data_IF_683367231018
#
_entry.id   IF_683367231018
#
_cell.length_a   1.000
_cell.length_b   1.000
_cell.length_c   1.000
_cell.angle_alpha   90.00
_cell.angle_beta   90.00
_cell.angle_gamma   90.00
#
_symmetry.space_group_name_H-M   'P 1'
#
loop_
_entity.id
_entity.type
_entity.pdbx_description
1 polymer ?
#
# COMPACT_ATOMS: atom_id res chain seq x y z
N UNK A 1 18.35 11.24 13.88
CA UNK A 1 17.57 9.64 14.61
C UNK A 1 16.13 9.75 13.35
N UNK A 2 16.32 8.59 12.87
CA UNK A 2 15.13 8.11 12.02
C UNK A 2 13.76 8.07 12.16
N UNK A 3 12.52 8.93 11.59
CA UNK A 3 11.34 8.65 12.20
C UNK A 3 10.51 7.66 12.28
N UNK A 4 9.97 7.48 13.43
CA UNK A 4 9.66 6.67 13.53
C UNK A 4 8.06 6.14 13.20
N UNK A 5 6.74 5.55 13.13
CA UNK A 5 5.90 5.68 13.25
C UNK A 5 4.61 4.88 14.44
N UNK A 6 4.35 5.47 15.03
CA UNK A 6 3.66 4.42 16.23
C UNK A 6 2.46 4.09 15.41
N UNK A 7 2.01 4.66 14.28
CA UNK A 7 0.28 4.02 13.54
C UNK A 7 0.57 2.88 12.56
N UNK A 8 2.28 2.62 12.18
CA UNK A 8 2.64 1.37 11.27
C UNK A 8 2.97 2.23 9.95
N UNK A 9 2.90 1.55 8.67
CA UNK A 9 3.29 1.70 7.45
C UNK A 9 2.03 0.93 6.35
N UNK A 10 2.46 1.57 5.60
CA UNK A 10 1.43 0.46 4.22
C UNK A 10 1.90 0.21 3.03
N UNK A 11 1.49 -0.81 2.66
CA UNK A 11 2.18 -1.11 1.73
C UNK A 11 1.48 -1.36 0.58
N UNK A 12 1.42 -0.86 -0.48
CA UNK A 12 0.45 -0.17 -1.55
C UNK A 12 0.99 -1.48 -2.67
N UNK A 13 0.56 -2.20 -3.27
CA UNK A 13 0.56 -3.44 -4.61
C UNK A 13 0.42 -2.36 -5.91
N UNK A 14 1.21 -1.95 -6.29
CA UNK A 14 0.82 -1.10 -8.01
C UNK A 14 1.21 -1.88 -9.03
N UNK A 15 0.45 -2.04 -10.06
CA UNK A 15 0.46 -2.59 -11.28
C UNK A 15 -0.36 -3.67 -11.36
N UNK A 16 -1.72 -4.22 -11.61
CA UNK A 16 -2.44 -5.36 -10.99
C UNK A 16 -2.55 -6.28 -12.78
N UNK A 17 -1.37 -5.87 -13.05
CA UNK A 17 -1.64 -6.94 -14.58
C UNK A 17 -0.29 -7.79 -14.95
N UNK A 18 0.88 -7.29 -13.65
CA UNK A 18 1.90 -8.18 -13.38
C UNK A 18 1.54 -9.70 -13.73
N UNK A 19 0.66 -10.34 -13.92
CA UNK A 19 1.02 -11.84 -14.07
C UNK A 19 0.58 -12.20 -15.59
N UNK A 20 -0.23 -11.56 -16.23
CA UNK A 20 -0.46 -11.39 -17.76
C UNK A 20 -0.13 -12.37 -18.14
N UNK A 21 1.40 -12.01 -18.09
CA UNK A 21 1.90 -13.57 -19.32
C UNK A 21 2.64 -14.27 -18.86
N UNK A 22 2.44 -14.35 -17.69
CA UNK A 22 2.64 -15.82 -16.92
C UNK A 22 1.42 -17.31 -17.23
N UNK A 23 2.35 -18.25 -16.51
CA UNK A 23 1.35 -19.48 -16.86
C UNK A 23 0.93 -19.55 -15.68
N UNK A 24 -0.85 -20.57 -15.68
CA UNK A 24 -1.45 -20.63 -14.83
C UNK A 24 -0.31 -21.22 -13.30
N UNK A 25 0.89 -22.47 -13.84
CA UNK A 25 1.47 -22.63 -12.93
C UNK A 25 2.56 -21.20 -12.24
N UNK A 26 2.72 -20.79 -13.02
CA UNK A 26 3.92 -19.88 -12.34
C UNK A 26 3.05 -18.52 -11.93
N UNK A 27 1.85 -18.39 -11.78
CA UNK A 27 0.65 -17.91 -11.15
C UNK A 27 0.85 -18.45 -9.60
N UNK A 28 0.36 -19.61 -9.72
CA UNK A 28 0.26 -20.38 -8.61
C UNK A 28 1.13 -20.58 -7.62
N UNK A 29 2.67 -20.59 -8.20
CA UNK A 29 3.82 -20.42 -7.19
C UNK A 29 3.85 -19.19 -6.30
N UNK A 30 4.05 -18.08 -7.49
CA UNK A 30 4.31 -16.65 -6.83
C UNK A 30 2.58 -16.36 -5.69
N UNK A 31 1.83 -17.07 -5.98
CA UNK A 31 0.69 -16.80 -4.72
C UNK A 31 0.78 -17.51 -3.88
N UNK A 32 1.39 -18.92 -4.13
CA UNK A 32 1.92 -19.64 -2.77
C UNK A 32 3.49 -18.96 -1.88
N UNK A 33 4.40 -18.52 -2.04
CA UNK A 33 5.12 -17.30 -1.80
C UNK A 33 4.51 -16.45 -0.81
N UNK A 34 3.57 -16.03 -2.07
CA UNK A 34 2.37 -14.73 -1.46
C UNK A 34 2.01 -14.75 0.00
N UNK A 35 0.97 -16.34 0.28
CA UNK A 35 0.69 -16.25 1.06
C UNK A 35 1.98 -16.78 2.24
N UNK A 36 2.90 -17.12 2.37
CA UNK A 36 3.92 -17.73 2.84
C UNK A 36 4.16 -16.58 3.80
N UNK A 37 4.73 -15.25 2.66
CA UNK A 37 5.09 -13.77 3.08
C UNK A 37 4.00 -13.40 4.07
N UNK A 38 2.85 -13.45 3.79
CA UNK A 38 1.46 -12.90 4.39
C UNK A 38 1.45 -13.70 6.29
N UNK A 39 1.81 -15.49 5.75
CA UNK A 39 1.86 -15.77 6.92
C UNK A 39 3.08 -15.28 8.17
N UNK A 40 3.99 -15.72 7.56
CA UNK A 40 5.52 -14.84 8.43
C UNK A 40 4.90 -13.83 9.07
N UNK A 41 4.42 -12.98 8.38
CA UNK A 41 4.15 -11.22 9.08
C UNK A 41 3.25 -11.50 10.27
N UNK A 42 1.92 -12.41 9.18
CA UNK A 42 0.75 -12.56 10.52
C UNK A 42 1.16 -13.54 12.36
N UNK A 43 2.08 -14.01 11.59
CA UNK A 43 2.74 -14.97 12.90
C UNK A 43 3.48 -14.12 13.72
N UNK A 44 4.61 -13.47 13.23
CA UNK A 44 5.35 -12.38 13.82
C UNK A 44 4.82 -11.27 14.55
N UNK A 45 3.47 -10.66 14.30
CA UNK A 45 2.28 -9.99 14.67
C UNK A 45 2.49 -8.57 14.25
N UNK A 46 3.04 -8.37 13.07
CA UNK A 46 3.44 -7.93 12.16
C UNK A 46 2.68 -7.34 10.94
N UNK A 47 1.41 -8.11 11.15
CA UNK A 47 0.47 -7.63 10.18
C UNK A 47 -0.72 -7.19 10.77
N UNK A 48 -1.16 -6.14 10.31
CA UNK A 48 -2.53 -5.14 11.23
C UNK A 48 -3.58 -5.67 10.03
N UNK A 49 -3.69 -5.28 8.97
CA UNK A 49 -5.05 -5.53 8.03
C UNK A 49 -4.43 -5.95 6.70
N UNK A 50 -5.32 -6.19 6.10
CA UNK A 50 -4.50 -6.11 4.49
C UNK A 50 -6.02 -7.34 3.39
N UNK A 51 -5.86 -6.28 2.15
CA UNK A 51 -6.49 -6.76 1.52
C UNK A 51 -6.28 -7.04 -0.24
N UNK A 52 -6.73 -7.42 -0.94
CA UNK A 52 -6.84 -7.61 -2.13
C UNK A 52 -7.82 -6.44 -2.68
N UNK A 53 -7.46 -5.93 -3.99
CA UNK A 53 -9.11 -5.05 -4.44
C UNK A 53 -9.00 -5.71 -5.91
N UNK A 54 -10.45 -5.52 -6.40
CA UNK A 54 -10.99 -5.73 -7.47
C UNK A 54 -10.14 -4.65 -9.01
N UNK A 55 -10.27 -5.22 -10.09
CA UNK A 55 -9.64 -4.49 -11.19
C UNK A 55 -10.48 -3.05 -11.36
N UNK A 56 -11.97 -3.26 -11.18
CA UNK A 56 -12.71 -2.30 -11.63
C UNK A 56 -13.03 -0.99 -10.29
N UNK A 57 -13.39 -0.22 -10.70
CA UNK A 57 -13.47 1.30 -9.86
C UNK A 57 -14.16 2.15 -10.60
N UNK A 58 -13.98 3.46 -9.89
CA UNK A 58 -14.39 5.01 -10.44
C UNK A 58 -13.65 5.68 -10.04
N UNK A 59 -13.28 6.69 -9.72
CA UNK A 59 -12.40 8.11 -9.75
C UNK A 59 -13.66 9.40 -9.32
N UNK A 60 -14.14 9.85 -8.12
CA UNK A 60 -14.69 10.96 -8.05
C UNK A 60 -13.61 11.92 -8.37
N UNK A 61 -14.03 13.66 -8.71
CA UNK A 61 -12.95 14.28 -8.77
C UNK A 61 -13.60 15.68 -9.59
N UNK A 62 -13.41 16.74 -8.54
CA UNK A 62 -13.60 18.29 -9.26
C UNK A 62 -14.82 18.33 -8.56
N UNK A 63 -15.04 20.09 -8.73
CA UNK A 63 -16.15 20.68 -7.32
C UNK A 63 -17.34 20.42 -7.63
N UNK A 64 -17.94 19.89 -9.17
CA UNK A 64 -19.31 19.12 -8.95
C UNK A 64 -18.81 17.37 -8.65
N UNK A 65 -18.13 16.83 -8.43
CA UNK A 65 -18.38 15.21 -7.80
C UNK A 65 -18.08 14.82 -9.22
N UNK A 66 -17.19 15.16 -10.33
CA UNK A 66 -17.74 14.18 -11.59
C UNK A 66 -16.70 12.60 -11.07
N UNK A 67 -17.67 11.77 -12.14
CA UNK A 67 -17.25 10.64 -11.86
C UNK A 67 -16.83 9.85 -12.80
N UNK A 68 -16.12 8.82 -13.19
CA UNK A 68 -15.17 8.34 -14.40
C UNK A 68 -14.78 7.03 -13.81
N UNK A 69 -14.20 6.33 -15.06
CA UNK A 69 -14.03 5.24 -14.63
C UNK A 69 -12.94 4.62 -14.28
N UNK A 70 -12.11 4.22 -13.64
CA UNK A 70 -10.59 4.08 -13.64
C UNK A 70 -10.26 3.83 -12.39
N UNK A 71 -8.65 3.57 -11.90
CA UNK A 71 -8.19 3.16 -13.04
C UNK A 71 -8.29 2.26 -13.89
N UNK A 72 -7.41 2.02 -15.09
CA UNK A 72 -7.53 0.62 -16.08
C UNK A 72 -6.52 -0.38 -14.90
N UNK A 73 -6.66 -1.80 -15.67
CA UNK A 73 -5.98 -2.64 -15.26
C UNK A 73 -4.28 -2.76 -15.67
N UNK A 74 -4.83 -1.90 -16.99
CA UNK A 74 -3.10 -1.82 -17.43
C UNK A 74 -2.16 -0.80 -16.76
N UNK A 75 -2.81 -0.06 -16.37
CA UNK A 75 -2.10 1.08 -15.10
C UNK A 75 -1.10 0.64 -14.41
N UNK A 76 -0.06 0.93 -14.51
CA UNK A 76 0.96 0.71 -13.59
C UNK A 76 0.68 1.35 -12.20
N UNK A 77 -0.01 2.31 -12.21
CA UNK A 77 -0.50 3.30 -10.90
C UNK A 77 -1.44 2.50 -10.45
N UNK A 78 -2.27 1.47 -11.24
CA UNK A 78 -3.52 0.70 -10.47
C UNK A 78 -2.91 0.14 -8.75
N UNK A 79 -3.41 0.00 -8.24
CA UNK A 79 -3.70 -0.32 -6.70
C UNK A 79 -4.20 -1.58 -6.85
N UNK A 80 -3.88 -2.66 -6.50
CA UNK A 80 -4.12 -4.46 -6.56
C UNK A 80 -4.56 -5.10 -5.05
N UNK A 81 -3.97 -3.69 -4.36
CA UNK A 81 -3.79 -4.37 -2.82
C UNK A 81 -3.40 -3.63 -1.75
N UNK A 82 -3.69 -3.78 -0.36
CA UNK A 82 -1.96 -3.13 0.27
C UNK A 82 -1.86 -4.19 1.84
N UNK A 83 -0.68 -3.77 2.04
CA UNK A 83 -0.56 -4.15 3.30
C UNK A 83 -0.24 -3.43 4.77
N UNK A 84 -0.96 -3.42 5.70
CA UNK A 84 -0.83 -2.28 6.52
C UNK A 84 0.05 -3.13 7.89
N UNK A 85 1.33 -2.75 8.50
CA UNK A 85 2.28 -3.47 9.37
C UNK A 85 2.22 -2.84 10.52
N UNK A 86 2.75 -3.55 11.52
CA UNK A 86 2.72 -2.90 12.71
C UNK A 86 4.25 -2.88 13.00
N UNK A 87 5.37 -2.45 11.78
CA UNK A 87 6.67 -2.44 12.19
C UNK A 87 6.88 -0.84 12.98
N UNK A 88 8.20 -0.25 13.96
CA UNK A 88 8.42 0.89 14.07
C UNK A 88 9.13 1.81 13.01
N UNK A 89 9.65 1.21 12.28
CA UNK A 89 10.49 1.74 11.10
C UNK A 89 10.45 1.90 9.84
N UNK A 90 10.89 2.80 9.11
CA UNK A 90 10.99 2.86 7.40
C UNK A 90 11.58 1.45 6.66
N UNK A 91 13.03 1.48 8.32
CA UNK A 91 13.86 0.48 7.06
C UNK A 91 13.06 -1.09 7.29
N UNK A 92 12.75 -1.20 8.38
CA UNK A 92 11.79 -2.54 8.60
C UNK A 92 10.73 -2.88 7.76
N UNK A 93 9.83 -1.77 7.14
CA UNK A 93 8.84 -1.35 6.21
C UNK A 93 9.60 -2.25 4.84
N UNK A 94 10.46 -1.18 4.52
CA UNK A 94 11.19 -1.37 3.25
C UNK A 94 11.75 -2.66 3.15
N UNK A 95 12.11 -3.54 4.20
CA UNK A 95 12.60 -4.52 4.39
C UNK A 95 11.71 -5.69 3.74
N UNK A 96 10.77 -6.09 4.33
CA UNK A 96 9.29 -6.33 4.07
C UNK A 96 8.90 -5.98 2.66
N UNK A 97 9.14 -5.13 2.74
CA UNK A 97 8.26 -4.66 1.08
C UNK A 97 9.42 -5.71 -0.32
N UNK A 98 10.58 -5.84 0.08
CA UNK A 98 11.38 -6.30 -0.67
C UNK A 98 10.69 -8.10 -0.70
N UNK A 99 10.71 -8.42 0.00
CA UNK A 99 10.13 -9.82 -0.21
C UNK A 99 9.24 -10.23 -0.76
N UNK A 100 8.34 -9.09 -1.42
CA UNK A 100 7.14 -9.41 -1.92
C UNK A 100 7.75 -10.18 -3.81
N UNK A 101 7.14 -11.43 -3.80
CA UNK A 101 7.12 -12.25 -4.86
C UNK A 101 6.81 -11.82 -5.96
N UNK A 102 5.93 -10.85 -6.30
CA UNK A 102 5.82 -10.34 -7.42
C UNK A 102 6.61 -9.78 -8.19
N UNK A 103 7.98 -8.75 -7.22
CA UNK A 103 8.82 -8.19 -7.49
C UNK A 103 9.18 -8.05 -8.62
N UNK A 104 9.88 -9.68 -9.12
CA UNK A 104 10.63 -10.11 -10.37
C UNK A 104 9.52 -9.87 -12.01
N UNK A 105 8.47 -9.63 -11.33
CA UNK A 105 7.43 -9.74 -12.69
C UNK A 105 6.93 -8.09 -13.11
N UNK A 106 7.76 -6.89 -12.26
CA UNK A 106 7.27 -5.81 -12.41
C UNK A 106 6.46 -5.28 -11.46
N UNK A 107 5.65 -5.65 -10.53
CA UNK A 107 5.03 -5.41 -9.33
C UNK A 107 5.58 -4.20 -8.46
N UNK A 108 5.01 -3.10 -8.33
CA UNK A 108 5.80 -2.15 -7.47
C UNK A 108 4.85 -2.13 -6.12
N UNK A 109 6.46 -1.65 -5.47
CA UNK A 109 5.58 -2.20 -3.96
C UNK A 109 5.88 -0.11 -3.30
N UNK A 110 4.95 0.54 -3.01
CA UNK A 110 4.98 1.68 -2.69
C UNK A 110 4.67 2.09 -0.77
N UNK A 111 5.75 2.48 -0.14
CA UNK A 111 5.70 1.99 1.18
C UNK A 111 5.50 3.73 2.03
N UNK A 112 4.66 3.50 2.75
CA UNK A 112 3.93 4.90 3.15
C UNK A 112 3.83 4.63 4.93
N UNK A 113 4.85 5.69 5.40
CA UNK A 113 4.52 6.04 6.85
C UNK A 113 3.12 6.11 7.31
N UNK A 114 2.30 5.68 8.22
CA UNK A 114 0.69 6.04 7.90
C UNK A 114 1.12 7.54 8.94
N UNK A 115 0.05 8.40 8.97
CA UNK A 115 0.24 9.68 9.51
C UNK A 115 -1.18 9.38 10.92
N UNK A 116 -0.52 9.84 11.85
CA UNK A 116 -1.21 10.18 13.17
C UNK A 116 -2.79 11.51 13.06
N UNK A 117 -2.30 12.38 12.16
CA UNK A 117 -3.67 12.40 11.63
C UNK A 117 -3.51 12.97 10.52
N UNK A 118 -4.43 13.58 9.36
CA UNK A 118 -4.40 14.03 8.35
C UNK A 118 -3.59 15.16 8.39
N UNK A 119 -2.32 15.30 7.49
CA UNK A 119 -1.52 16.38 6.91
C UNK A 119 -2.48 17.77 7.29
N UNK A 120 -3.28 18.04 6.32
CA UNK A 120 -4.15 19.06 6.55
C UNK A 120 -4.38 19.38 7.57
N UNK A 121 -5.09 18.64 8.10
CA UNK A 121 -5.66 19.17 9.49
C UNK A 121 -4.38 19.31 10.44
N UNK A 122 -3.16 18.92 10.43
CA UNK A 122 -2.04 19.07 11.51
C UNK A 122 -1.57 20.46 10.73
N UNK A 123 -1.68 20.81 9.91
CA UNK A 123 -1.52 22.28 9.15
C UNK A 123 -2.17 23.16 9.33
N UNK A 124 -3.52 22.90 9.41
CA UNK A 124 -4.42 23.93 10.20
C UNK A 124 -4.67 24.17 11.32
N UNK A 125 -4.12 22.66 12.40
CA UNK A 125 -3.59 23.18 13.93
C UNK A 125 -2.72 24.18 14.53
N UNK A 126 -1.75 23.86 13.62
CA UNK A 126 -0.52 24.63 13.85
C UNK A 126 -0.61 26.06 13.02
N UNK A 127 -1.22 26.22 12.19
CA UNK A 127 -1.80 28.27 11.63
C UNK A 127 -2.89 28.41 13.30
N UNK A 128 -3.84 27.79 13.41
CA UNK A 128 -4.54 28.17 14.37
C UNK A 128 -4.20 28.39 15.72
N UNK A 129 -3.32 27.63 16.16
CA UNK A 129 -2.07 28.16 17.09
C UNK A 129 -0.93 29.20 17.16
N UNK A 130 -0.64 29.26 15.63
CA UNK A 130 -0.09 30.57 15.27
C UNK A 130 -0.36 31.95 15.91
N UNK A 131 -1.74 31.56 15.09
CA UNK A 131 -2.71 32.96 15.19
C UNK A 131 -3.12 33.63 16.74
N UNK A 132 -3.38 32.59 17.59
CA UNK A 132 -3.53 32.57 18.77
C UNK A 132 -2.62 33.17 20.08
N UNK A 133 -1.08 33.23 19.65
CA UNK A 133 -0.10 33.48 19.89
C UNK A 133 -0.18 34.87 20.02
#
# INVERSE_FOLDING_TARGET
MKPTSSNGYLLLFRGTNWHRELTSNEVTQIMSEWNQWFERLSNDGKMVAASPLENEGHIVSGKAGAVSDGPFAESKEAIGGFFLLNVPTMEEALEIAKQCPALPQGLTVEVRPVAPMCPANRMASEAKATSLA
#
